data_IF_139650462454
#
_entry.id   IF_139650462454
#
_cell.length_a   1.000
_cell.length_b   1.000
_cell.length_c   1.000
_cell.angle_alpha   90.00
_cell.angle_beta   90.00
_cell.angle_gamma   90.00
#
_symmetry.space_group_name_H-M   'P 1'
#
loop_
_entity.id
_entity.type
_entity.pdbx_description
1 polymer ?
#
# COMPACT_ATOMS: atom_id res chain seq x y z
N UNK A 1 -42.86 -3.95 4.82
CA UNK A 1 -41.54 -4.27 5.34
C UNK A 1 -41.64 -5.47 6.10
N UNK A 2 -40.36 -6.48 5.93
CA UNK A 2 -40.50 -7.68 6.97
C UNK A 2 -39.45 -6.96 7.75
N UNK A 3 -40.02 -7.71 9.08
CA UNK A 3 -39.03 -7.59 10.23
C UNK A 3 -39.25 -8.75 10.97
N UNK A 4 -37.91 -9.57 11.51
CA UNK A 4 -37.67 -10.62 12.02
C UNK A 4 -37.06 -10.24 13.31
N UNK A 5 -37.58 -11.04 14.62
CA UNK A 5 -36.70 -10.52 15.71
C UNK A 5 -37.42 -9.46 16.40
N UNK A 6 -36.69 -9.26 17.44
CA UNK A 6 -37.53 -7.98 18.61
C UNK A 6 -37.65 -8.65 19.92
N UNK A 7 -37.73 -7.19 20.51
CA UNK A 7 -37.56 -7.61 22.11
C UNK A 7 -36.70 -8.75 22.59
N UNK A 8 -35.62 -8.80 22.38
CA UNK A 8 -34.87 -9.76 22.95
C UNK A 8 -34.64 -11.10 22.18
N UNK A 9 -35.05 -11.29 21.44
CA UNK A 9 -35.05 -12.45 20.08
C UNK A 9 -34.24 -12.23 19.30
N UNK A 10 -33.36 -12.59 18.37
CA UNK A 10 -32.31 -12.80 17.04
C UNK A 10 -33.74 -13.18 16.11
N UNK A 11 -33.18 -12.57 14.81
CA UNK A 11 -34.15 -12.46 13.95
C UNK A 11 -32.97 -13.01 12.35
N UNK A 12 -33.26 -13.68 11.96
CA UNK A 12 -32.17 -14.80 11.08
C UNK A 12 -33.08 -14.61 9.90
N UNK A 13 -32.30 -14.53 8.90
CA UNK A 13 -33.13 -14.97 7.54
C UNK A 13 -32.05 -16.06 6.77
N UNK A 14 -32.60 -17.41 6.64
CA UNK A 14 -32.17 -17.71 6.00
C UNK A 14 -32.78 -18.50 4.63
N UNK A 15 -31.79 -18.48 3.62
CA UNK A 15 -32.04 -18.95 2.05
C UNK A 15 -31.49 -20.61 1.84
N UNK A 16 -31.90 -21.50 1.70
CA UNK A 16 -31.38 -23.13 1.30
C UNK A 16 -31.23 -23.28 0.01
N UNK A 17 -30.68 -24.45 -0.16
CA UNK A 17 -30.51 -24.77 -1.44
C UNK A 17 -31.70 -26.04 -1.49
N UNK A 18 -31.54 -26.78 -2.93
CA UNK A 18 -32.46 -27.64 -2.93
C UNK A 18 -32.17 -29.11 -1.97
N UNK A 19 -30.81 -28.88 -1.70
CA UNK A 19 -30.42 -30.29 -0.64
C UNK A 19 -30.65 -29.61 0.72
N UNK A 20 -31.49 -28.56 1.02
CA UNK A 20 -31.47 -27.97 2.33
C UNK A 20 -30.00 -27.45 3.00
N UNK A 21 -29.21 -26.89 2.72
CA UNK A 21 -28.02 -26.87 2.74
C UNK A 21 -28.42 -24.89 2.54
N UNK A 22 -27.53 -23.95 3.47
CA UNK A 22 -27.67 -23.50 3.90
C UNK A 22 -26.80 -22.39 2.82
N UNK A 23 -27.39 -21.25 1.82
CA UNK A 23 -26.48 -20.63 1.43
C UNK A 23 -26.18 -18.83 0.82
N UNK A 24 -27.13 -18.33 1.67
CA UNK A 24 -27.41 -17.08 2.24
C UNK A 24 -28.13 -17.08 3.46
N UNK A 25 -27.31 -16.37 4.54
CA UNK A 25 -28.36 -16.47 5.65
C UNK A 25 -27.49 -15.12 6.59
N UNK A 26 -29.02 -14.11 7.06
CA UNK A 26 -28.61 -12.75 7.47
C UNK A 26 -29.03 -13.22 8.81
N UNK A 27 -28.05 -13.21 9.72
CA UNK A 27 -27.91 -13.51 11.39
C UNK A 27 -28.24 -11.87 12.17
N UNK A 28 -29.33 -12.27 13.14
CA UNK A 28 -29.61 -10.96 13.82
C UNK A 28 -29.18 -11.02 14.56
N UNK A 29 -28.73 -11.94 15.07
CA UNK A 29 -28.15 -12.16 16.78
C UNK A 29 -26.84 -10.63 16.79
N UNK A 30 -25.45 -11.70 15.83
CA UNK A 30 -24.15 -11.45 15.84
C UNK A 30 -24.38 -9.96 14.28
N UNK A 31 -25.24 -9.82 13.63
CA UNK A 31 -25.42 -8.94 12.75
C UNK A 31 -24.32 -9.26 11.24
N UNK A 32 -24.41 -10.31 11.00
CA UNK A 32 -23.29 -10.94 9.74
C UNK A 32 -23.72 -11.35 9.01
N UNK A 33 -23.83 -11.18 7.37
CA UNK A 33 -23.68 -12.06 6.43
C UNK A 33 -23.12 -12.65 5.51
N UNK A 34 -23.77 -13.78 5.56
CA UNK A 34 -22.79 -14.77 5.22
C UNK A 34 -23.78 -15.93 3.76
N UNK A 35 -22.82 -15.78 2.45
CA UNK A 35 -22.72 -15.82 1.38
C UNK A 35 -21.77 -17.23 0.77
N UNK A 36 -22.60 -18.43 0.67
CA UNK A 36 -22.19 -19.48 -0.28
C UNK A 36 -22.28 -20.03 1.12
N UNK A 37 -21.43 -22.27 0.87
CA UNK A 37 -21.73 -22.59 2.02
C UNK A 37 -22.36 -23.70 1.36
N UNK A 38 -22.29 -25.09 2.18
CA UNK A 38 -23.12 -26.10 1.67
C UNK A 38 -22.35 -26.46 0.57
N UNK A 39 -21.22 -26.41 -0.06
CA UNK A 39 -21.12 -27.02 -1.19
C UNK A 39 -21.06 -26.41 -2.49
N UNK A 40 -21.42 -24.85 -2.00
CA UNK A 40 -21.41 -23.90 -3.02
C UNK A 40 -20.83 -22.73 -2.97
N UNK A 41 -20.24 -22.15 -4.10
CA UNK A 41 -19.56 -20.94 -3.67
C UNK A 41 -20.36 -20.07 -3.38
N UNK A 42 -20.13 -18.83 -3.17
CA UNK A 42 -20.58 -17.68 -2.32
C UNK A 42 -20.36 -16.65 -3.10
N UNK A 43 -21.02 -15.52 -3.99
CA UNK A 43 -20.48 -14.48 -4.84
C UNK A 43 -21.03 -13.54 -4.08
N UNK A 44 -20.97 -12.19 -4.37
CA UNK A 44 -21.25 -10.63 -4.30
C UNK A 44 -21.17 -10.08 -5.55
N UNK A 45 -22.27 -9.30 -6.34
CA UNK A 45 -21.91 -9.14 -7.20
C UNK A 45 -23.05 -7.48 -7.03
N UNK A 46 -22.16 -6.36 -7.80
CA UNK A 46 -23.08 -5.21 -8.03
C UNK A 46 -22.88 -4.65 -9.31
N UNK A 47 -24.30 -4.33 -9.92
CA UNK A 47 -24.29 -3.97 -10.77
C UNK A 47 -24.56 -2.40 -11.02
N UNK A 48 -24.24 -1.84 -11.81
CA UNK A 48 -24.80 -0.67 -12.76
C UNK A 48 -26.14 -0.61 -12.95
N UNK A 49 -26.62 0.41 -13.20
CA UNK A 49 -28.27 0.71 -13.76
C UNK A 49 -28.30 0.23 -15.24
N UNK A 50 -27.49 -0.17 -16.06
CA UNK A 50 -27.39 -0.56 -17.08
C UNK A 50 -26.95 -2.33 -17.60
N UNK A 51 -27.08 -2.99 -15.99
CA UNK A 51 -26.98 -4.53 -15.97
C UNK A 51 -25.56 -4.76 -16.15
N UNK A 52 -24.56 -3.64 -15.99
CA UNK A 52 -22.82 -4.28 -15.94
C UNK A 52 -22.41 -4.68 -14.78
N UNK A 53 -21.31 -5.59 -14.37
CA UNK A 53 -21.17 -5.89 -12.90
C UNK A 53 -20.00 -5.19 -13.18
N UNK A 54 -20.44 -4.09 -11.93
CA UNK A 54 -19.03 -3.23 -10.92
C UNK A 54 -18.07 -3.50 -10.25
N UNK A 55 -18.38 -4.33 -9.57
CA UNK A 55 -17.58 -4.66 -8.17
C UNK A 55 -18.32 -6.55 -8.50
N UNK A 56 -16.99 -7.41 -7.95
CA UNK A 56 -17.63 -8.72 -7.68
C UNK A 56 -16.59 -9.09 -6.79
N UNK A 57 -17.30 -9.83 -5.42
CA UNK A 57 -16.72 -10.65 -4.95
C UNK A 57 -16.63 -12.10 -5.10
N UNK A 58 -15.67 -13.23 -5.11
CA UNK A 58 -15.79 -13.99 -6.25
C UNK A 58 -15.27 -15.10 -4.63
N UNK A 59 -16.10 -16.11 -4.40
CA UNK A 59 -16.23 -16.56 -3.15
C UNK A 59 -15.21 -18.22 -3.67
N UNK A 60 -15.53 -18.35 -4.44
CA UNK A 60 -14.65 -19.63 -5.17
C UNK A 60 -13.15 -19.23 -5.81
N UNK A 61 -12.55 -18.23 -5.91
CA UNK A 61 -11.51 -18.21 -6.37
C UNK A 61 -10.89 -16.91 -5.33
N UNK A 62 -11.44 -16.53 -4.25
CA UNK A 62 -10.89 -15.87 -3.22
C UNK A 62 -10.56 -14.61 -3.61
N UNK A 63 -10.98 -13.75 -4.80
CA UNK A 63 -10.86 -12.84 -5.47
C UNK A 63 -11.71 -11.44 -5.27
N UNK A 64 -11.30 -10.35 -5.42
CA UNK A 64 -12.20 -9.10 -4.97
C UNK A 64 -12.02 -8.51 -6.33
N UNK A 65 -13.26 -8.40 -7.40
CA UNK A 65 -12.81 -7.66 -8.60
C UNK A 65 -13.61 -6.16 -8.56
N UNK A 66 -12.95 -4.90 -9.28
CA UNK A 66 -13.79 -3.64 -9.14
C UNK A 66 -13.60 -3.12 -10.70
N UNK A 67 -14.65 -2.55 -11.30
CA UNK A 67 -14.16 -2.55 -12.77
C UNK A 67 -14.64 -3.47 -13.48
N UNK A 68 -14.24 -2.84 -14.79
CA UNK A 68 -15.07 -4.03 -15.86
C UNK A 68 -16.13 -3.58 -16.75
N UNK A 69 -15.90 -4.27 -18.14
CA UNK A 69 -17.30 -3.65 -18.78
C UNK A 69 -17.50 -2.06 -19.53
N UNK A 70 -16.48 -1.89 -19.42
CA UNK A 70 -16.51 -0.60 -19.50
C UNK A 70 -15.97 0.76 -18.96
N UNK A 71 -16.16 0.43 -17.53
CA UNK A 71 -15.49 1.04 -16.35
C UNK A 71 -14.47 0.94 -15.52
N UNK A 72 -13.46 2.03 -15.19
CA UNK A 72 -12.18 1.80 -14.58
C UNK A 72 -12.87 1.48 -12.81
N UNK A 73 -12.21 0.22 -12.57
CA UNK A 73 -12.37 -0.24 -11.02
C UNK A 73 -11.41 0.55 -9.81
N UNK A 74 -11.67 1.48 -9.28
CA UNK A 74 -10.54 2.74 -8.07
C UNK A 74 -11.27 1.73 -6.73
N UNK A 75 -10.12 1.44 -6.08
CA UNK A 75 -10.27 1.07 -4.58
C UNK A 75 -9.73 2.72 -3.73
N UNK A 76 -10.50 2.97 -2.99
CA UNK A 76 -10.05 4.16 -2.55
C UNK A 76 -10.18 4.74 -0.80
N UNK A 77 -9.09 4.77 -0.11
CA UNK A 77 -9.44 4.71 1.33
C UNK A 77 -9.42 5.70 1.88
N UNK A 78 -10.45 6.29 2.70
CA UNK A 78 -10.34 7.14 3.25
C UNK A 78 -9.92 7.56 4.69
N UNK A 79 -9.78 8.57 5.46
CA UNK A 79 -9.23 9.24 6.66
C UNK A 79 -11.05 9.33 7.05
N UNK A 80 -10.65 9.41 8.69
CA UNK A 80 -12.07 9.81 9.39
C UNK A 80 -12.57 11.82 8.97
N UNK A 81 -11.96 11.80 8.56
CA UNK A 81 -12.71 13.52 7.93
C UNK A 81 -13.38 13.23 6.14
N UNK A 82 -13.01 12.04 5.79
CA UNK A 82 -13.70 11.78 4.30
C UNK A 82 -12.27 11.75 3.22
N UNK A 83 -11.34 12.22 3.37
CA UNK A 83 -10.39 12.48 2.33
C UNK A 83 -9.65 11.37 2.58
N UNK A 84 -9.59 11.40 0.91
CA UNK A 84 -8.97 10.04 0.19
C UNK A 84 -7.31 10.14 0.36
N UNK A 85 -7.05 8.96 1.18
CA UNK A 85 -5.36 8.64 1.64
C UNK A 85 -4.87 7.88 1.11
N UNK A 86 -5.01 6.80 0.18
CA UNK A 86 -4.64 5.92 -0.50
C UNK A 86 -5.52 5.67 -1.44
N UNK A 87 -5.30 5.49 -3.01
CA UNK A 87 -6.25 5.24 -3.99
C UNK A 87 -5.42 4.32 -5.08
N UNK A 88 -5.89 3.52 -5.38
CA UNK A 88 -5.42 2.54 -6.23
C UNK A 88 -6.55 2.93 -7.71
N UNK A 89 -5.63 3.70 -8.62
CA UNK A 89 -6.41 3.87 -9.68
C UNK A 89 -6.25 2.85 -11.04
N UNK A 90 -7.74 2.63 -11.27
CA UNK A 90 -6.89 1.57 -12.51
C UNK A 90 -7.35 2.16 -14.00
N UNK A 91 -7.88 3.84 -13.99
CA UNK A 91 -7.90 4.08 -15.11
C UNK A 91 -6.59 4.90 -15.45
N UNK A 92 -5.74 4.91 -14.62
CA UNK A 92 -4.69 5.63 -14.84
C UNK A 92 -3.61 4.50 -14.98
N UNK A 93 -3.59 3.43 -13.94
CA UNK A 93 -3.39 2.34 -13.70
C UNK A 93 -1.79 3.06 -12.48
N UNK A 94 -2.47 3.34 -11.51
CA UNK A 94 -1.23 4.61 -10.44
C UNK A 94 -1.78 4.25 -9.32
N UNK A 95 -0.84 3.79 -8.63
CA UNK A 95 -1.22 4.00 -6.85
C UNK A 95 -1.26 4.86 -6.47
N UNK A 96 -1.71 5.96 -6.18
CA UNK A 96 -1.42 7.22 -5.04
C UNK A 96 -1.74 7.39 -3.83
N UNK A 97 -0.99 7.56 -3.39
CA UNK A 97 -0.97 7.95 -1.35
C UNK A 97 -0.81 9.37 -1.27
N UNK A 98 -1.35 10.04 -0.54
CA UNK A 98 -1.66 11.31 -0.57
C UNK A 98 -2.10 11.46 1.36
N UNK A 99 -1.15 12.38 1.95
CA UNK A 99 -0.89 12.63 3.26
C UNK A 99 -0.04 13.60 3.91
N UNK A 100 0.22 14.03 4.58
CA UNK A 100 1.04 14.86 5.53
C UNK A 100 2.71 14.13 5.48
N UNK A 101 2.50 13.25 5.20
CA UNK A 101 3.56 12.25 5.31
C UNK A 101 4.14 11.41 3.98
N UNK A 102 4.28 12.51 2.74
CA UNK A 102 5.03 12.19 1.41
C UNK A 102 6.16 12.83 2.10
N UNK A 103 7.45 12.06 2.04
CA UNK A 103 9.04 11.96 2.62
C UNK A 103 8.95 13.07 1.16
N UNK A 104 9.46 14.14 1.58
CA UNK A 104 10.93 14.85 0.63
C UNK A 104 11.61 13.92 0.66
N UNK A 105 12.95 14.46 -0.07
CA UNK A 105 14.54 14.52 0.00
C UNK A 105 15.46 15.90 0.11
N UNK A 106 14.70 16.53 -0.46
CA UNK A 106 15.04 18.04 -0.78
C UNK A 106 16.10 18.86 0.61
N UNK A 107 16.16 17.95 1.63
CA UNK A 107 16.64 18.56 3.04
C UNK A 107 17.94 18.73 2.80
N UNK A 108 18.16 17.55 2.08
CA UNK A 108 19.57 16.69 1.90
C UNK A 108 20.73 18.14 1.09
N UNK A 109 19.54 19.04 0.27
CA UNK A 109 20.77 19.69 -0.44
C UNK A 109 20.59 20.90 0.77
N UNK A 110 19.78 21.25 1.79
CA UNK A 110 19.78 22.58 2.35
C UNK A 110 21.22 23.24 2.93
N UNK A 111 21.58 23.91 3.43
CA UNK A 111 22.70 24.36 3.47
C UNK A 111 22.42 24.10 5.19
N UNK A 112 23.90 23.32 5.72
CA UNK A 112 24.35 22.79 6.71
C UNK A 112 23.55 21.62 7.22
N UNK A 113 22.75 20.46 5.76
CA UNK A 113 22.66 19.42 6.04
C UNK A 113 24.35 18.65 6.37
N UNK A 114 24.36 17.98 7.25
CA UNK A 114 25.47 16.92 7.65
C UNK A 114 25.49 15.98 6.93
N UNK A 115 25.81 15.68 5.91
CA UNK A 115 26.38 14.38 4.65
C UNK A 115 27.52 13.64 5.47
N UNK A 116 27.36 12.56 5.73
CA UNK A 116 27.87 11.47 6.47
C UNK A 116 29.34 11.24 5.67
N UNK A 117 30.78 11.28 6.04
CA UNK A 117 31.80 10.68 5.27
C UNK A 117 31.38 9.40 4.86
N UNK A 118 31.88 8.85 3.96
CA UNK A 118 32.28 8.16 3.14
C UNK A 118 32.84 6.70 3.81
N UNK A 119 33.84 7.49 4.41
CA UNK A 119 34.39 6.49 5.54
C UNK A 119 33.94 5.98 7.05
N UNK A 120 32.49 7.02 7.56
CA UNK A 120 32.10 6.46 8.58
C UNK A 120 30.92 5.77 7.80
N UNK A 121 30.57 6.19 6.81
CA UNK A 121 29.09 4.68 5.86
C UNK A 121 30.14 3.82 5.92
N UNK A 122 31.01 3.28 5.42
CA UNK A 122 31.63 2.23 4.99
C UNK A 122 32.00 1.65 6.75
N UNK A 123 32.28 1.97 7.49
CA UNK A 123 32.58 1.33 9.16
C UNK A 123 30.98 1.32 9.46
N UNK A 124 29.90 2.21 9.43
CA UNK A 124 28.35 1.15 10.05
C UNK A 124 28.01 0.29 8.45
N UNK A 125 28.45 -0.33 7.64
CA UNK A 125 27.89 -1.31 6.79
C UNK A 125 28.78 -2.20 7.40
N UNK A 126 30.21 -2.14 7.39
CA UNK A 126 30.76 -3.65 8.12
C UNK A 126 30.35 -3.52 9.35
N UNK A 127 29.99 -2.89 10.29
CA UNK A 127 29.36 -3.38 11.74
C UNK A 127 27.86 -3.74 11.66
N UNK A 128 26.82 -3.19 10.86
CA UNK A 128 25.59 -3.62 10.85
C UNK A 128 24.37 -4.05 9.71
N UNK A 129 25.29 -4.26 8.58
CA UNK A 129 24.82 -4.67 7.10
C UNK A 129 24.00 -3.92 6.47
N UNK A 130 23.62 -2.89 6.93
CA UNK A 130 22.80 -2.02 6.03
C UNK A 130 23.07 -0.43 6.26
N UNK A 131 22.56 0.10 5.00
CA UNK A 131 22.99 1.62 5.12
C UNK A 131 22.58 2.53 6.32
N UNK A 132 22.91 3.46 6.56
CA UNK A 132 22.76 4.44 8.24
C UNK A 132 21.42 4.96 7.70
N UNK A 133 20.49 4.72 8.77
CA UNK A 133 19.03 5.32 8.66
C UNK A 133 18.05 4.22 8.07
N UNK A 134 18.40 3.60 7.38
CA UNK A 134 17.55 2.00 6.99
C UNK A 134 17.35 1.06 7.76
N UNK A 135 16.34 0.79 7.96
CA UNK A 135 16.18 -0.34 8.70
C UNK A 135 16.95 -1.53 8.45
N UNK A 136 17.48 -2.59 9.50
CA UNK A 136 17.54 -3.73 9.05
C UNK A 136 16.74 -4.89 8.78
N UNK A 137 17.38 -5.67 7.66
CA UNK A 137 16.43 -6.99 7.14
C UNK A 137 15.33 -7.79 7.88
N UNK A 138 15.89 -7.99 9.61
CA UNK A 138 15.35 -8.68 10.38
C UNK A 138 14.32 -7.37 10.91
N UNK A 139 14.61 -6.32 11.00
CA UNK A 139 13.32 -4.68 11.49
C UNK A 139 12.15 -4.68 10.23
N UNK A 140 12.38 -5.18 9.31
CA UNK A 140 11.62 -5.29 8.18
C UNK A 140 10.54 -6.62 8.28
N UNK A 141 11.05 -7.79 8.01
CA UNK A 141 10.20 -8.65 8.71
C UNK A 141 9.25 -8.90 9.38
N UNK A 142 10.17 -8.38 10.66
CA UNK A 142 8.97 -8.37 11.78
C UNK A 142 8.32 -7.20 12.05
N UNK A 143 8.57 -5.83 11.60
CA UNK A 143 7.71 -4.99 11.54
C UNK A 143 7.01 -4.38 10.45
N UNK A 144 7.24 -4.95 9.60
CA UNK A 144 6.72 -4.26 8.25
C UNK A 144 7.17 -3.18 7.88
N UNK A 145 7.11 -2.65 5.96
CA UNK A 145 7.67 -1.03 5.98
C UNK A 145 6.59 -0.80 5.64
N UNK A 146 6.79 0.46 6.01
CA UNK A 146 6.30 2.62 5.50
C UNK A 146 6.58 2.31 4.25
N UNK A 147 5.90 2.08 2.94
CA UNK A 147 6.45 2.17 1.80
C UNK A 147 6.78 3.81 1.72
N UNK A 148 6.14 4.72 2.06
CA UNK A 148 5.75 6.11 1.51
C UNK A 148 7.04 6.54 2.46
N UNK A 149 7.68 6.15 3.63
CA UNK A 149 8.92 6.57 4.46
C UNK A 149 9.75 6.21 3.87
N UNK A 150 9.87 4.92 3.32
CA UNK A 150 11.24 4.06 2.82
C UNK A 150 11.32 4.83 1.57
N UNK A 151 10.05 5.07 0.53
CA UNK A 151 10.77 5.65 -0.76
C UNK A 151 11.24 7.36 -0.50
N UNK A 152 11.01 7.85 0.58
CA UNK A 152 11.40 9.61 0.93
C UNK A 152 13.28 9.13 1.41
N UNK A 153 12.93 7.92 2.21
CA UNK A 153 14.48 7.46 2.25
C UNK A 153 15.65 6.96 1.29
N UNK A 154 14.65 6.37 0.64
CA UNK A 154 15.83 5.50 -0.69
C UNK A 154 16.17 7.41 -1.32
N UNK A 155 15.40 7.92 -1.80
CA UNK A 155 15.51 9.53 -2.76
C UNK A 155 16.48 10.29 -1.55
N UNK A 156 17.02 10.49 -0.53
CA UNK A 156 17.90 11.27 0.48
C UNK A 156 19.18 10.04 0.36
N UNK A 157 18.86 8.53 0.08
CA UNK A 157 20.07 7.98 -0.30
C UNK A 157 21.14 8.50 -1.44
N UNK A 158 19.76 8.43 -2.27
CA UNK A 158 20.14 8.81 -4.11
C UNK A 158 20.76 10.26 -3.77
N UNK A 159 20.41 11.67 -3.16
CA UNK A 159 20.78 12.86 -3.10
C UNK A 159 22.23 12.74 -2.13
N UNK A 160 22.49 12.17 -1.32
CA UNK A 160 23.64 11.97 -0.31
C UNK A 160 24.66 11.39 -1.29
N UNK A 161 24.11 10.30 -2.07
CA UNK A 161 25.06 9.61 -3.53
C UNK A 161 25.71 11.02 -4.26
N UNK A 162 24.71 11.60 -4.90
CA UNK A 162 25.16 12.77 -5.61
C UNK A 162 25.77 13.68 -5.60
N UNK A 163 25.58 13.71 -4.56
CA UNK A 163 26.84 15.46 -3.48
C UNK A 163 28.08 14.19 -3.35
N UNK A 164 27.97 13.41 -3.09
CA UNK A 164 29.57 12.34 -3.41
C UNK A 164 30.00 12.46 -4.55
N UNK A 165 29.80 11.97 -5.21
CA UNK A 165 29.63 11.76 -6.18
C UNK A 165 30.35 13.25 -7.16
N UNK A 166 29.67 14.33 -7.02
CA UNK A 166 29.85 15.65 -7.34
C UNK A 166 31.12 15.49 -6.89
N UNK A 167 31.66 15.08 -5.49
CA UNK A 167 32.38 15.74 -4.52
C UNK A 167 33.94 15.17 -5.00
N UNK A 168 33.85 13.74 -5.61
CA UNK A 168 34.97 13.26 -6.45
C UNK A 168 34.88 13.46 -7.66
N UNK A 169 34.46 14.15 -8.31
CA UNK A 169 34.42 14.56 -9.82
C UNK A 169 35.21 15.47 -9.81
N UNK A 170 35.16 16.68 -8.82
CA UNK A 170 35.91 18.01 -8.65
C UNK A 170 37.18 17.33 -7.78
N UNK A 171 37.59 16.22 -7.38
CA UNK A 171 38.50 15.94 -6.52
C UNK A 171 39.51 15.18 -7.69
N UNK A 172 38.92 14.24 -8.68
CA UNK A 172 39.56 13.63 -10.18
C UNK A 172 39.80 15.06 -11.00
N UNK A 173 39.09 16.24 -11.28
CA UNK A 173 39.25 17.12 -12.11
C UNK A 173 40.62 17.74 -11.51
N UNK A 174 41.18 18.21 -10.29
CA UNK A 174 41.81 18.97 -9.60
C UNK A 174 43.38 18.22 -9.61
N UNK A 175 43.26 16.62 -9.20
CA UNK A 175 44.41 15.72 -9.58
C UNK A 175 44.71 15.43 -11.06
N UNK A 176 43.78 15.22 -11.90
CA UNK A 176 44.36 15.65 -13.71
C UNK A 176 44.92 16.95 -13.91
N UNK A 177 44.26 18.43 -13.53
CA UNK A 177 45.14 19.36 -13.75
C UNK A 177 46.28 19.54 -12.92
N UNK A 178 46.69 18.85 -11.66
CA UNK A 178 47.77 18.95 -11.27
C UNK A 178 49.11 17.91 -12.03
N UNK A 179 48.59 16.70 -12.40
CA UNK A 179 49.31 16.13 -13.56
C UNK A 179 49.75 16.34 -14.74
N UNK A 180 48.68 17.43 -15.36
CA UNK A 180 48.97 17.96 -16.52
C UNK A 180 49.93 18.78 -16.32
N UNK A 181 50.65 19.75 -15.46
CA UNK A 181 50.77 20.60 -15.08
C UNK A 181 52.91 20.54 -14.73
N UNK A 182 52.98 18.70 -14.54
CA UNK A 182 54.12 18.09 -13.66
C UNK A 182 54.55 17.30 -15.50
#
# INVERSE_FOLDING_TARGET
>A
NLQMGGGGASGDISLLSGTQEQTLFFDGGDGNIRVGGGGSNGDVALFSDDGKMRMHIDGGSANIYAGGEGAAGDIALKDKEGKTVIHLDAGDGVIRIKGKHVSTADYVFAAGYNLKPLADVEAFIASRGHLPGVASATDMEEQGVDLNAMQGLLLAKIEELTLHAIEQEKRIAALEAKLATN
#
